data_IF_101867014711
#
_entry.id   IF_101867014711
#
_cell.length_a   1.000
_cell.length_b   1.000
_cell.length_c   1.000
_cell.angle_alpha   90.00
_cell.angle_beta   90.00
_cell.angle_gamma   90.00
#
_symmetry.space_group_name_H-M   'P 1'
#
loop_
_entity.id
_entity.type
_entity.pdbx_description
1 polymer ?
#
# COMPACT_ATOMS: atom_id res chain seq x y z
N UNK A 1 66.93 -1.33 38.77
CA UNK A 1 67.08 -0.74 37.82
C UNK A 1 67.36 -1.41 36.03
N UNK A 2 65.71 -0.73 35.64
CA UNK A 2 66.11 -1.35 33.99
C UNK A 2 64.91 -0.57 33.60
N UNK A 3 65.11 0.84 32.81
CA UNK A 3 64.17 1.11 31.38
C UNK A 3 62.91 1.00 31.50
N UNK A 4 62.16 1.35 31.46
CA UNK A 4 60.81 2.07 31.11
C UNK A 4 60.36 2.77 29.99
N UNK A 5 60.68 1.91 28.35
CA UNK A 5 60.37 2.73 27.02
C UNK A 5 58.87 3.79 27.15
N UNK A 6 59.64 4.82 26.44
CA UNK A 6 58.28 5.81 25.88
C UNK A 6 57.52 5.45 25.27
N UNK A 7 56.26 5.33 25.75
CA UNK A 7 54.97 5.44 24.28
C UNK A 7 54.68 6.13 24.46
N UNK A 8 54.56 6.74 23.06
CA UNK A 8 53.75 8.17 22.72
C UNK A 8 52.12 8.19 22.54
N UNK A 9 51.41 9.01 23.06
CA UNK A 9 50.47 8.93 23.18
C UNK A 9 49.72 9.87 21.61
N UNK A 10 48.94 9.24 20.41
CA UNK A 10 48.56 9.13 20.01
C UNK A 10 47.02 9.03 19.79
N UNK A 11 46.25 9.90 20.11
CA UNK A 11 44.98 10.42 20.23
C UNK A 11 44.51 10.86 18.83
N UNK A 12 44.44 10.65 17.69
CA UNK A 12 44.59 11.03 16.40
C UNK A 12 43.03 10.64 16.36
N UNK A 13 41.46 11.89 16.46
CA UNK A 13 40.78 12.02 15.62
C UNK A 13 39.67 10.78 15.01
N UNK A 14 38.69 10.44 15.53
CA UNK A 14 37.86 9.26 14.75
C UNK A 14 36.58 9.44 16.14
N UNK A 15 35.67 11.00 15.76
CA UNK A 15 34.27 10.91 16.64
C UNK A 15 33.64 11.92 15.95
N UNK A 16 33.90 12.08 14.58
CA UNK A 16 32.77 12.66 13.46
C UNK A 16 32.43 11.76 12.05
N UNK A 17 31.95 10.82 12.55
CA UNK A 17 31.07 10.08 11.58
C UNK A 17 30.06 9.10 11.88
N UNK A 18 29.63 8.85 13.22
CA UNK A 18 28.70 7.76 13.28
C UNK A 18 26.94 8.59 13.79
N UNK A 19 26.67 9.92 13.31
CA UNK A 19 25.51 10.64 13.89
C UNK A 19 24.87 11.21 12.17
N UNK A 20 25.42 10.51 11.30
CA UNK A 20 24.65 11.04 10.10
C UNK A 20 23.87 10.06 8.84
N UNK A 21 24.20 8.85 9.39
CA UNK A 21 23.29 7.49 8.53
C UNK A 21 22.58 6.66 9.70
N UNK A 22 22.21 7.01 11.35
CA UNK A 22 20.96 6.60 11.90
C UNK A 22 20.13 7.53 11.22
N UNK A 23 19.97 8.67 10.97
CA UNK A 23 18.64 10.24 10.76
C UNK A 23 18.06 9.31 9.16
N UNK A 24 18.83 8.81 8.42
CA UNK A 24 18.30 8.69 6.97
C UNK A 24 17.65 7.72 7.01
N UNK A 25 18.09 6.22 7.72
CA UNK A 25 17.35 4.86 7.74
C UNK A 25 16.70 4.90 8.87
N UNK A 26 16.12 5.73 9.72
CA UNK A 26 15.07 6.17 10.51
C UNK A 26 14.22 6.79 10.15
N UNK A 27 14.46 7.78 9.33
CA UNK A 27 13.23 9.15 8.53
C UNK A 27 12.77 8.60 7.45
N UNK A 28 13.23 7.53 6.45
CA UNK A 28 12.28 6.59 5.38
C UNK A 28 11.66 5.71 5.84
N UNK A 29 11.60 4.61 6.72
CA UNK A 29 10.04 4.21 7.51
C UNK A 29 8.86 4.94 7.60
N UNK A 30 9.64 6.02 8.86
CA UNK A 30 8.79 7.38 8.99
C UNK A 30 8.12 7.66 8.31
N UNK A 31 8.47 7.89 7.37
CA UNK A 31 8.00 8.81 5.33
C UNK A 31 6.87 8.10 4.84
N UNK A 32 7.40 6.70 4.49
CA UNK A 32 6.37 5.38 3.84
C UNK A 32 5.26 5.72 5.02
N UNK A 33 5.17 5.09 6.29
CA UNK A 33 4.64 4.85 7.23
C UNK A 33 3.60 6.28 6.94
N UNK A 34 3.82 7.24 7.01
CA UNK A 34 3.19 8.45 6.90
C UNK A 34 2.11 8.96 5.84
N UNK A 35 3.01 8.41 4.59
CA UNK A 35 2.05 8.48 2.69
C UNK A 35 1.19 7.15 3.29
N UNK A 36 1.36 6.28 3.76
CA UNK A 36 0.28 5.34 3.84
C UNK A 36 -0.79 5.48 4.57
N UNK A 37 -0.71 5.81 5.83
CA UNK A 37 -1.29 6.63 7.29
C UNK A 37 -2.27 7.87 6.24
N UNK A 38 -1.85 8.25 5.44
CA UNK A 38 -2.26 9.51 4.39
C UNK A 38 -3.61 8.92 3.30
N UNK A 39 -2.99 7.67 2.36
CA UNK A 39 -3.49 7.12 1.71
C UNK A 39 -4.88 6.36 2.33
N UNK A 40 -4.74 5.46 3.59
CA UNK A 40 -5.79 5.05 4.05
C UNK A 40 -6.62 6.10 4.85
N UNK A 41 -6.43 7.70 4.89
CA UNK A 41 -7.35 8.57 6.05
C UNK A 41 -7.74 8.84 4.31
N UNK A 42 -7.67 9.41 3.12
CA UNK A 42 -7.86 9.96 2.33
C UNK A 42 -8.95 8.29 1.51
N UNK A 43 -8.74 7.19 1.94
CA UNK A 43 -10.11 6.01 1.53
C UNK A 43 -10.65 5.86 2.63
N UNK A 44 -10.46 6.49 3.77
CA UNK A 44 -11.69 6.88 4.60
C UNK A 44 -12.90 7.65 4.35
N UNK A 45 -12.42 8.98 4.45
CA UNK A 45 -12.76 10.18 3.67
C UNK A 45 -13.72 9.53 2.32
N UNK A 46 -13.65 8.67 1.35
CA UNK A 46 -13.93 8.56 0.14
C UNK A 46 -15.10 7.58 0.52
N UNK A 47 -15.15 6.60 1.36
CA UNK A 47 -15.84 6.18 2.05
C UNK A 47 -17.03 6.64 2.30
N UNK A 48 -16.67 7.79 3.37
CA UNK A 48 -17.84 8.26 3.81
C UNK A 48 -18.32 9.62 3.25
N UNK A 49 -17.52 9.81 2.05
CA UNK A 49 -18.38 10.63 1.04
C UNK A 49 -18.92 10.17 0.02
N UNK A 50 -19.29 8.41 0.49
CA UNK A 50 -20.02 7.30 -0.81
C UNK A 50 -18.90 7.34 -1.80
N UNK A 51 -17.85 7.90 -1.97
CA UNK A 51 -16.93 7.41 -3.38
C UNK A 51 -16.36 6.44 -3.13
N UNK A 52 -17.20 5.32 -3.16
CA UNK A 52 -16.91 4.00 -2.88
C UNK A 52 -15.77 3.83 -4.09
N UNK A 53 -16.03 3.96 -5.51
CA UNK A 53 -14.59 3.53 -6.12
C UNK A 53 -13.38 4.00 -5.83
N UNK A 54 -13.19 5.27 -5.52
CA UNK A 54 -11.99 5.88 -5.18
C UNK A 54 -11.81 5.47 -3.89
N UNK A 55 -12.41 4.97 -2.87
CA UNK A 55 -11.82 3.91 -1.70
C UNK A 55 -11.55 2.58 -2.37
N UNK A 56 -11.92 1.97 -3.19
CA UNK A 56 -11.50 0.51 -3.47
C UNK A 56 -10.24 1.31 -4.46
N UNK A 57 -9.98 1.95 -4.81
CA UNK A 57 -9.21 2.26 -5.43
C UNK A 57 -7.82 3.02 -4.92
N UNK A 58 -7.75 3.00 -3.85
CA UNK A 58 -6.91 3.37 -3.10
C UNK A 58 -6.40 2.09 -1.72
N UNK A 59 -7.56 1.42 -1.41
CA UNK A 59 -7.29 0.42 -0.38
C UNK A 59 -6.94 -0.69 -1.09
N UNK A 60 -7.56 -1.17 -2.58
CA UNK A 60 -6.75 -2.51 -3.06
C UNK A 60 -5.37 -2.82 -3.22
N UNK A 61 -4.34 -1.69 -3.71
CA UNK A 61 -3.22 -1.96 -3.63
C UNK A 61 -2.47 -2.11 -2.60
N UNK A 62 -3.39 -1.01 -1.06
CA UNK A 62 -2.57 -0.77 0.10
C UNK A 62 -3.01 -2.21 1.36
N UNK A 63 -3.82 -2.98 0.94
CA UNK A 63 -4.00 -4.51 1.34
C UNK A 63 -2.85 -5.57 0.89
N UNK A 64 -2.87 -5.29 -0.63
CA UNK A 64 -1.85 -6.65 -0.74
C UNK A 64 -0.46 -6.44 -0.41
N UNK A 65 0.02 -4.66 -1.41
CA UNK A 65 1.10 -4.48 -1.38
C UNK A 65 1.80 -3.91 0.00
N UNK A 66 0.50 -3.23 0.63
CA UNK A 66 1.21 -2.00 2.06
C UNK A 66 2.09 -2.34 2.69
N UNK A 67 2.79 -1.44 3.67
CA UNK A 67 3.88 -2.11 4.75
C UNK A 67 3.01 -1.66 5.94
N UNK A 68 1.68 -2.06 5.83
CA UNK A 68 0.63 -1.83 6.92
C UNK A 68 0.50 -1.81 8.38
N UNK A 69 1.09 -1.43 9.16
CA UNK A 69 0.48 -2.11 10.39
C UNK A 69 -0.50 -2.76 10.46
N UNK A 70 -0.47 -3.77 11.98
CA UNK A 70 -1.92 -4.72 12.09
C UNK A 70 -2.90 -3.23 12.11
N UNK A 71 -2.96 -2.17 12.76
CA UNK A 71 -4.19 -1.67 13.21
C UNK A 71 -4.73 -1.49 11.48
N UNK A 72 -3.88 -1.06 10.82
CA UNK A 72 -3.73 -0.18 9.23
C UNK A 72 -4.34 -1.23 8.59
N UNK A 73 -3.90 -2.64 8.34
CA UNK A 73 -4.26 -3.49 7.51
C UNK A 73 -5.75 -4.09 8.05
N UNK A 74 -5.94 -3.98 9.03
CA UNK A 74 -7.17 -4.30 9.76
C UNK A 74 -8.08 -3.30 9.38
N UNK A 75 -8.15 -1.89 9.67
CA UNK A 75 -9.27 -0.94 9.23
C UNK A 75 -9.31 -0.72 7.81
N UNK A 76 -8.12 -0.97 6.80
CA UNK A 76 -8.55 -0.84 5.57
C UNK A 76 -8.90 -2.25 5.10
N UNK A 77 -8.99 -3.29 5.83
CA UNK A 77 -9.97 -4.38 5.21
C UNK A 77 -11.42 -4.32 5.36
N UNK A 78 -11.79 -3.35 6.54
CA UNK A 78 -12.84 -3.25 7.04
C UNK A 78 -13.80 -2.24 5.52
N UNK A 79 -13.13 -1.17 5.64
CA UNK A 79 -13.56 -0.41 5.03
C UNK A 79 -13.54 -0.74 3.18
N UNK A 80 -12.52 -1.54 2.87
CA UNK A 80 -12.34 -2.04 1.76
C UNK A 80 -13.59 -3.18 1.19
N UNK A 81 -14.19 -4.20 2.49
CA UNK A 81 -14.84 -5.08 2.54
C UNK A 81 -16.38 -4.27 2.55
N UNK A 82 -16.50 -3.35 2.73
CA UNK A 82 -17.94 -2.45 2.74
C UNK A 82 -17.79 -1.29 1.95
N UNK A 83 -16.88 -0.93 0.97
CA UNK A 83 -17.10 -0.42 0.12
C UNK A 83 -17.35 -0.95 -1.30
N UNK A 84 -17.18 -2.22 -1.38
CA UNK A 84 -17.62 -3.34 -1.97
C UNK A 84 -18.92 -3.77 -2.06
N UNK A 85 -18.85 -4.03 -0.77
CA UNK A 85 -20.92 -4.07 -0.39
C UNK A 85 -21.55 -3.22 -0.61
N UNK A 86 -21.28 -1.70 -0.28
CA UNK A 86 -22.25 -0.64 -1.05
C UNK A 86 -22.35 -0.55 -2.75
N UNK A 87 -21.31 -0.81 -3.19
CA UNK A 87 -21.00 -0.52 -4.58
C UNK A 87 -21.88 -1.83 -5.15
N UNK A 88 -22.78 -2.87 -4.56
CA UNK A 88 -23.37 -4.22 -4.82
C UNK A 88 -22.39 -5.50 -5.68
N UNK A 89 -21.22 -5.44 -4.79
CA UNK A 89 -20.03 -6.26 -5.44
C UNK A 89 -20.03 -7.24 -4.38
N UNK A 90 -21.13 -8.02 -4.06
CA UNK A 90 -21.22 -8.37 -2.58
C UNK A 90 -19.58 -9.63 -3.15
N UNK A 91 -19.40 -10.58 -3.74
CA UNK A 91 -18.74 -11.40 -4.33
C UNK A 91 -17.04 -10.91 -3.57
N UNK A 92 -17.13 -9.84 -3.94
CA UNK A 92 -16.04 -8.88 -3.55
C UNK A 92 -15.66 -8.63 -1.89
N UNK A 93 -16.64 -8.09 -1.52
CA UNK A 93 -17.00 -7.88 -0.33
C UNK A 93 -16.48 -8.84 0.61
N UNK A 94 -17.52 -10.11 0.30
CA UNK A 94 -17.22 -11.71 0.62
C UNK A 94 -15.65 -11.94 1.04
N UNK A 95 -15.07 -12.05 -0.63
CA UNK A 95 -13.54 -12.41 -0.26
C UNK A 95 -12.28 -11.59 0.25
N UNK A 96 -12.69 -9.65 0.54
CA UNK A 96 -12.05 -9.24 1.66
C UNK A 96 -12.36 -9.15 2.60
N UNK A 97 -13.72 -9.15 3.14
CA UNK A 97 -14.08 -10.09 4.82
C UNK A 97 -13.68 -11.47 5.24
N UNK A 98 -13.46 -12.17 4.48
CA UNK A 98 -12.76 -13.34 4.46
C UNK A 98 -11.42 -13.16 4.22
N UNK A 99 -10.87 -12.65 4.02
CA UNK A 99 -9.26 -11.94 3.98
C UNK A 99 -8.98 -11.39 5.70
N UNK A 100 -10.26 -10.46 6.34
CA UNK A 100 -10.29 -10.12 7.57
C UNK A 100 -10.22 -10.86 8.22
N UNK A 101 -11.50 -11.85 8.72
CA UNK A 101 -11.44 -12.93 9.52
C UNK A 101 -10.60 -14.02 9.22
N UNK A 102 -9.93 -13.76 8.20
CA UNK A 102 -8.45 -14.61 8.20
C UNK A 102 -7.08 -13.96 8.74
N UNK A 103 -7.30 -12.91 8.82
CA UNK A 103 -6.18 -12.37 9.55
C UNK A 103 -5.94 -12.00 10.87
N UNK A 104 -7.42 -11.56 11.24
CA UNK A 104 -7.92 -11.25 12.48
C UNK A 104 -9.51 -12.35 12.75
N UNK A 105 -9.23 -13.87 13.68
CA UNK A 105 -10.52 -14.28 14.23
C UNK A 105 -11.38 -13.61 14.99
N UNK A 106 -10.84 -12.91 15.70
CA UNK A 106 -11.57 -11.90 16.69
C UNK A 106 -11.89 -10.31 16.31
N UNK A 107 -11.40 -10.16 14.69
CA UNK A 107 -12.48 -8.67 14.12
C UNK A 107 -13.88 -8.71 14.88
N UNK A 108 -14.53 -7.70 15.04
CA UNK A 108 -15.52 -7.28 15.21
C UNK A 108 -15.44 -5.40 13.86
N UNK A 109 -16.65 -5.70 13.55
CA UNK A 109 -16.97 -4.57 12.56
C UNK A 109 -18.31 -4.09 13.30
N UNK A 110 -17.57 -2.32 13.85
CA UNK A 110 -18.84 -2.00 14.65
C UNK A 110 -19.49 -0.85 13.33
N UNK A 111 -20.64 -1.58 13.89
CA UNK A 111 -22.07 -1.12 13.33
C UNK A 111 -22.50 0.41 13.48
N UNK A 112 -21.55 0.98 14.34
CA UNK A 112 -21.97 2.92 14.15
C UNK A 112 -21.01 3.65 13.09
N UNK A 113 -20.16 2.51 12.28
CA UNK A 113 -19.28 3.09 11.74
C UNK A 113 -19.07 2.69 10.36
N UNK A 114 -20.33 1.29 10.33
CA UNK A 114 -20.26 0.26 9.15
C UNK A 114 -22.28 0.38 8.86
N UNK A 115 -22.67 0.35 7.72
CA UNK A 115 -23.67 -0.25 7.52
C UNK A 115 -24.31 -1.07 8.20
N UNK A 116 -25.38 -1.98 8.00
CA UNK A 116 -25.71 -2.83 8.68
C UNK A 116 -25.95 -4.32 7.83
N UNK A 117 -25.65 -3.94 6.38
CA UNK A 117 -25.68 -4.74 5.57
C UNK A 117 -23.75 -5.35 4.81
N UNK A 118 -23.54 -4.32 5.33
CA UNK A 118 -21.96 -5.00 5.48
C UNK A 118 -21.61 -5.70 6.65
N UNK A 119 -21.96 -5.11 7.31
CA UNK A 119 -21.51 -6.15 8.74
C UNK A 119 -22.72 -7.32 8.69
N UNK A 120 -23.26 -7.49 8.15
CA UNK A 120 -24.20 -9.08 7.74
C UNK A 120 -23.42 -9.75 6.70
N UNK A 121 -22.68 -9.90 6.26
CA UNK A 121 -21.91 -10.06 4.52
C UNK A 121 -20.58 -10.06 5.48
N UNK A 122 -19.76 -9.48 6.30
CA UNK A 122 -18.73 -9.92 7.60
C UNK A 122 -19.03 -10.79 8.30
N UNK A 123 -20.41 -11.37 8.82
CA UNK A 123 -20.46 -12.47 9.70
C UNK A 123 -20.56 -12.99 8.72
N UNK A 124 -21.05 -13.23 7.94
CA UNK A 124 -21.15 -14.52 7.09
C UNK A 124 -19.70 -15.03 6.81
N UNK A 125 -18.87 -13.97 6.23
CA UNK A 125 -17.66 -14.23 5.31
C UNK A 125 -16.66 -15.03 6.50
N UNK A 126 -16.91 -14.26 7.74
CA UNK A 126 -16.30 -15.29 8.96
C UNK A 126 -16.80 -16.20 9.48
N UNK A 127 -18.10 -16.54 9.72
CA UNK A 127 -18.57 -17.78 10.17
C UNK A 127 -18.16 -18.92 9.41
N UNK A 128 -18.12 -18.79 8.01
CA UNK A 128 -17.87 -19.68 6.69
C UNK A 128 -16.01 -19.71 6.81
N UNK A 129 -15.49 -18.96 6.39
CA UNK A 129 -14.00 -19.07 7.24
C UNK A 129 -14.19 -20.27 8.39
N UNK A 130 -14.33 -19.46 9.71
CA UNK A 130 -14.61 -20.57 10.77
C UNK A 130 -14.93 -22.22 10.91
N UNK A 131 -15.74 -22.11 9.62
CA UNK A 131 -16.43 -23.47 9.22
C UNK A 131 -15.28 -24.29 8.82
N UNK A 132 -14.33 -24.02 7.81
CA UNK A 132 -13.42 -24.32 7.05
C UNK A 132 -12.28 -25.45 7.86
N UNK A 133 -11.97 -24.69 9.79
CA UNK A 133 -11.31 -25.00 10.27
C UNK A 133 -11.42 -26.23 10.57
N UNK A 134 -10.79 -27.18 10.65
CA UNK A 134 -11.15 -29.02 11.15
C UNK A 134 -10.61 -28.70 12.68
N UNK A 135 -11.86 -29.36 13.59
CA UNK A 135 -11.61 -29.28 14.88
C UNK A 135 -10.75 -27.93 15.67
N UNK A 136 -11.18 -27.09 15.82
CA UNK A 136 -10.70 -25.82 16.37
C UNK A 136 -9.85 -25.71 17.35
N UNK A 137 -8.43 -25.41 17.07
CA UNK A 137 -7.59 -25.12 18.45
C UNK A 137 -6.95 -24.10 18.52
N UNK A 138 -5.60 -23.52 18.91
CA UNK A 138 -5.37 -22.11 19.54
C UNK A 138 -4.21 -22.19 19.63
N UNK A 139 -3.54 -21.10 18.61
CA UNK A 139 -2.01 -20.10 19.34
C UNK A 139 -2.48 -19.41 20.12
N UNK A 140 -1.41 -19.18 21.10
CA UNK A 140 -1.26 -18.12 22.10
C UNK A 140 -0.15 -17.63 21.67
N UNK A 141 0.30 -16.27 20.89
CA UNK A 141 1.81 -16.24 21.14
C UNK A 141 2.67 -15.01 21.75
N UNK A 142 3.58 -15.03 22.45
CA UNK A 142 3.79 -13.51 23.41
C UNK A 142 5.47 -13.34 22.94
N UNK A 143 5.67 -11.75 23.32
CA UNK A 143 7.17 -11.53 22.54
C UNK A 143 7.28 -11.22 21.49
N UNK A 144 6.44 -10.94 20.53
CA UNK A 144 7.32 -10.93 19.22
C UNK A 144 7.11 -9.70 19.22
N UNK A 145 6.91 -8.24 20.39
CA UNK A 145 6.90 -7.20 19.96
C UNK A 145 6.28 -6.36 18.74
N UNK A 146 5.94 -5.12 18.54
CA UNK A 146 5.30 -4.46 17.98
C UNK A 146 5.63 -3.94 16.80
N UNK A 147 6.49 -4.06 16.12
CA UNK A 147 7.03 -4.13 14.87
C UNK A 147 7.21 -5.30 13.53
N UNK A 148 6.74 -6.58 14.81
CA UNK A 148 6.98 -7.77 13.97
C UNK A 148 5.17 -8.36 13.74
N UNK A 149 5.18 -9.14 12.47
CA UNK A 149 4.07 -10.08 12.49
C UNK A 149 3.89 -11.28 11.82
N UNK A 150 3.26 -11.93 12.08
CA UNK A 150 3.35 -13.56 11.94
C UNK A 150 2.54 -14.37 10.33
N UNK A 151 3.16 -14.50 10.17
CA UNK A 151 2.47 -15.49 8.82
C UNK A 151 2.57 -16.85 9.47
N UNK A 152 1.36 -17.95 9.33
CA UNK A 152 0.76 -18.85 9.26
C UNK A 152 0.14 -19.59 8.81
N UNK A 153 1.12 -20.93 7.76
CA UNK A 153 0.17 -21.48 6.58
C UNK A 153 -0.12 -20.72 5.66
N UNK A 154 1.05 -19.81 5.36
CA UNK A 154 0.86 -18.92 4.43
C UNK A 154 0.57 -17.64 4.42
N UNK A 155 -0.21 -17.49 5.29
CA UNK A 155 -1.28 -16.55 5.69
C UNK A 155 -0.95 -15.58 6.69
N UNK A 156 -0.79 -14.19 6.76
CA UNK A 156 -1.25 -13.08 7.58
C UNK A 156 -1.93 -13.09 8.64
N UNK A 157 -1.54 -12.98 9.94
CA UNK A 157 -2.45 -12.76 10.96
C UNK A 157 -1.97 -11.82 12.38
N UNK A 158 -2.75 -11.47 12.64
CA UNK A 158 -2.64 -10.07 13.51
C UNK A 158 -1.62 -10.58 14.99
N UNK A 159 -0.80 -9.74 15.00
CA UNK A 159 -0.01 -9.89 16.13
C UNK A 159 -0.95 -9.47 17.52
N UNK A 160 -1.35 -10.32 17.83
CA UNK A 160 -1.65 -10.25 19.25
C UNK A 160 -1.89 -11.08 20.32
N UNK A 161 -1.56 -10.70 22.05
CA UNK A 161 -1.80 -11.26 22.60
C UNK A 161 -3.20 -12.08 22.91
N UNK A 162 -4.12 -11.80 22.33
CA UNK A 162 -5.09 -13.12 22.35
C UNK A 162 -4.90 -14.28 21.34
N UNK A 163 -5.33 -15.10 21.79
CA UNK A 163 -5.84 -16.48 20.88
C UNK A 163 -6.09 -16.58 19.31
N UNK A 164 -5.26 -17.44 18.63
CA UNK A 164 -5.37 -17.03 17.40
C UNK A 164 -6.51 -18.41 17.00
N UNK A 165 -7.22 -18.92 16.13
CA UNK A 165 -7.62 -19.78 16.06
C UNK A 165 -7.44 -20.28 14.94
N UNK A 166 -7.23 -21.82 14.93
CA UNK A 166 -6.00 -22.66 13.45
C UNK A 166 -6.73 -24.42 13.81
N UNK A 167 -6.96 -24.62 12.72
CA UNK A 167 -7.20 -26.60 12.78
C UNK A 167 -6.56 -27.16 13.49
N UNK A 168 -7.09 -27.97 13.93
CA UNK A 168 -5.93 -28.66 14.05
C UNK A 168 -5.04 -29.45 13.14
N UNK A 169 -3.89 -29.93 13.80
CA UNK A 169 -3.08 -30.50 12.54
C UNK A 169 -1.23 -29.08 13.11
N UNK A 170 -0.27 -29.79 11.75
CA UNK A 170 1.06 -29.15 11.77
C UNK A 170 0.70 -27.64 11.00
N UNK A 171 1.07 -27.03 11.72
CA UNK A 171 1.26 -25.50 10.78
C UNK A 171 2.53 -25.10 10.85
N UNK A 172 3.02 -24.35 9.75
CA UNK A 172 4.32 -23.66 9.87
C UNK A 172 4.10 -21.94 10.26
N UNK A 173 4.63 -21.54 10.91
CA UNK A 173 4.61 -19.93 11.67
C UNK A 173 6.06 -19.54 11.26
N UNK A 174 5.37 -18.56 10.41
CA UNK A 174 6.64 -17.16 10.05
C UNK A 174 6.85 -16.27 10.33
N UNK A 175 7.80 -16.23 11.27
CA UNK A 175 7.75 -14.70 12.16
C UNK A 175 8.54 -13.90 11.19
N UNK A 176 8.08 -12.55 11.48
CA UNK A 176 8.80 -11.27 10.57
C UNK A 176 8.79 -9.97 11.35
N UNK A 177 9.50 -9.61 11.11
CA UNK A 177 10.50 -8.17 11.95
C UNK A 177 10.68 -7.07 10.82
N UNK A 178 10.73 -6.41 10.77
CA UNK A 178 11.27 -5.20 9.58
C UNK A 178 12.71 -4.53 9.60
N UNK A 179 13.47 -5.53 8.43
CA UNK A 179 15.60 -5.23 8.60
C UNK A 179 15.78 -6.22 9.29
N UNK A 180 15.24 -7.35 9.79
CA UNK A 180 15.81 -8.86 10.25
C UNK A 180 15.45 -9.83 9.44
N UNK A 181 16.14 -11.05 9.54
CA UNK A 181 15.69 -12.13 8.58
C UNK A 181 14.44 -12.89 9.43
N UNK A 182 13.72 -13.20 8.45
CA UNK A 182 12.57 -14.22 9.47
C UNK A 182 12.80 -15.37 9.56
N UNK A 183 12.27 -15.79 10.68
CA UNK A 183 12.33 -17.60 11.34
C UNK A 183 11.15 -18.33 11.12
N UNK A 184 11.40 -19.51 11.22
CA UNK A 184 10.48 -20.36 10.89
C UNK A 184 10.33 -21.28 12.10
N UNK A 185 8.90 -21.67 12.50
CA UNK A 185 8.56 -22.64 13.75
C UNK A 185 7.65 -23.49 13.09
N UNK A 186 7.86 -25.05 13.57
CA UNK A 186 6.78 -25.60 13.19
C UNK A 186 5.46 -26.01 14.53
N UNK A 187 4.69 -25.55 14.67
CA UNK A 187 3.95 -26.03 16.01
C UNK A 187 2.45 -27.29 15.66
N UNK A 188 2.33 -27.45 16.35
CA UNK A 188 1.20 -28.73 16.54
C UNK A 188 0.21 -28.95 17.54
N UNK A 189 -0.85 -28.68 16.44
CA UNK A 189 -2.53 -28.56 17.53
C UNK A 189 -2.79 -30.00 17.08
N UNK A 190 -3.24 -30.87 18.61
CA UNK A 190 -3.46 -32.48 18.90
C UNK A 190 -4.67 -32.25 19.22
N UNK A 191 -5.13 -31.61 19.53
CA UNK A 191 -6.79 -32.02 19.76
C UNK A 191 -7.15 -30.51 19.73
N UNK A 192 -9.35 -31.05 19.43
CA UNK A 192 -9.99 -29.78 19.35
C UNK A 192 -9.67 -28.85 20.99
N UNK A 193 -9.33 -27.88 20.64
CA UNK A 193 -9.89 -26.77 21.94
C UNK A 193 -8.39 -26.64 22.19
N UNK A 194 -6.99 -27.33 22.19
CA UNK A 194 -5.78 -26.91 22.48
C UNK A 194 -5.19 -26.02 22.38
N UNK A 195 -4.92 -25.16 23.52
CA UNK A 195 -4.12 -24.10 22.97
C UNK A 195 -2.49 -24.48 23.53
N UNK A 196 -1.92 -23.98 22.10
CA UNK A 196 -0.59 -24.37 22.13
C UNK A 196 -0.03 -22.93 22.25
N UNK A 197 1.03 -22.93 23.35
CA UNK A 197 1.53 -21.24 23.55
C UNK A 197 2.88 -20.99 23.19
N UNK A 198 3.22 -20.25 22.54
CA UNK A 198 4.67 -20.06 21.68
C UNK A 198 5.31 -18.59 22.19
N UNK A 199 6.22 -18.72 22.91
CA UNK A 199 6.61 -17.93 23.13
C UNK A 199 7.85 -17.32 22.32
N UNK A 200 8.04 -16.00 21.66
CA UNK A 200 9.21 -15.42 21.22
C UNK A 200 10.25 -14.35 21.71
N UNK A 201 11.31 -14.82 21.63
CA UNK A 201 12.52 -13.94 22.28
C UNK A 201 13.12 -12.80 21.67
N UNK A 202 14.17 -11.76 21.80
CA UNK A 202 14.89 -11.44 21.20
C UNK A 202 15.73 -11.89 20.58
N UNK A 203 16.49 -13.58 21.24
CA UNK A 203 17.37 -14.51 20.91
C UNK A 203 16.93 -15.11 19.86
N UNK A 204 15.80 -15.05 19.21
CA UNK A 204 15.04 -15.86 17.88
C UNK A 204 15.16 -15.11 16.94
N UNK A 205 15.19 -14.12 16.90
CA UNK A 205 15.81 -13.13 15.93
C UNK A 205 17.10 -13.46 15.28
N UNK A 206 17.86 -14.33 15.04
CA UNK A 206 19.07 -15.03 15.22
C UNK A 206 19.59 -14.65 13.59
N UNK A 207 19.91 -13.37 13.00
CA UNK A 207 20.53 -13.05 11.77
C UNK A 207 21.04 -11.36 12.08
N UNK A 208 22.09 -11.25 11.30
CA UNK A 208 22.57 -9.39 11.08
C UNK A 208 21.34 -9.13 10.35
N UNK A 209 21.47 -7.70 11.32
CA UNK A 209 20.57 -6.81 9.97
C UNK A 209 20.40 -7.39 8.69
N UNK A 210 19.34 -7.43 7.52
CA UNK A 210 19.46 -7.79 6.78
C UNK A 210 20.40 -6.79 5.89
N UNK A 211 21.35 -7.21 5.25
CA UNK A 211 22.44 -6.58 4.71
C UNK A 211 21.46 -6.35 3.37
N UNK A 212 20.85 -5.40 3.32
CA UNK A 212 20.16 -4.72 1.88
C UNK A 212 20.24 -4.53 0.56
N UNK A 213 19.90 -4.91 -0.36
CA UNK A 213 20.43 -4.52 -1.79
C UNK A 213 20.06 -3.29 -1.83
N UNK A 214 20.47 -3.00 -3.25
CA UNK A 214 20.33 -1.68 -3.76
C UNK A 214 19.38 -2.01 -5.16
N UNK A 215 18.45 -1.35 -5.86
CA UNK A 215 18.10 -1.42 -7.04
C UNK A 215 18.23 -0.44 -7.80
N UNK A 216 18.87 -0.28 -8.45
CA UNK A 216 19.19 1.03 -9.98
C UNK A 216 18.05 0.82 -10.89
N UNK A 217 17.09 1.95 -11.14
CA UNK A 217 16.32 1.88 -11.88
C UNK A 217 16.65 3.00 -13.24
N UNK A 218 16.63 2.92 -14.52
CA UNK A 218 16.53 3.66 -15.43
C UNK A 218 15.77 3.78 -16.17
N UNK A 219 15.24 4.99 -15.67
CA UNK A 219 13.71 4.98 -16.58
C UNK A 219 13.88 5.97 -18.11
N UNK A 220 12.83 5.91 -18.54
CA UNK A 220 12.86 6.53 -19.84
C UNK A 220 11.21 6.71 -20.20
N UNK A 221 10.14 7.44 -20.14
CA UNK A 221 11.14 8.74 -19.63
C UNK A 221 10.94 9.17 -17.99
N UNK A 222 12.26 10.39 -17.54
CA UNK A 222 12.52 9.99 -16.35
C UNK A 222 11.28 10.54 -15.25
N UNK A 223 10.30 10.74 -15.96
CA UNK A 223 9.23 11.13 -14.87
C UNK A 223 8.01 10.29 -14.82
N UNK A 224 8.44 8.67 -14.93
CA UNK A 224 7.67 7.84 -14.82
C UNK A 224 7.77 7.55 -13.30
N UNK A 225 6.28 7.08 -13.29
CA UNK A 225 5.77 6.55 -11.89
C UNK A 225 6.12 5.06 -11.62
N UNK A 226 7.03 4.61 -10.70
CA UNK A 226 7.64 3.31 -10.83
C UNK A 226 7.05 2.58 -9.27
N UNK A 227 6.49 1.36 -9.54
CA UNK A 227 5.95 0.45 -8.44
C UNK A 227 6.98 -0.64 -8.24
N UNK A 228 6.83 -1.23 -7.50
CA UNK A 228 8.10 -2.51 -7.02
C UNK A 228 6.88 -3.10 -6.39
N UNK A 229 6.94 -4.45 -6.38
CA UNK A 229 5.77 -5.07 -5.64
C UNK A 229 4.34 -5.10 -6.07
N UNK A 230 4.00 -3.92 -6.88
CA UNK A 230 2.55 -3.04 -6.90
C UNK A 230 2.60 -2.33 -5.49
N UNK A 231 3.99 -1.32 -5.28
CA UNK A 231 3.97 -0.66 -4.20
C UNK A 231 4.78 0.54 -4.95
N UNK A 232 4.70 2.05 -5.30
CA UNK A 232 4.62 3.40 -6.01
C UNK A 232 5.98 3.41 -4.53
N UNK A 233 6.87 3.27 -5.70
CA UNK A 233 8.51 3.59 -4.92
C UNK A 233 9.02 4.77 -5.57
N UNK A 234 9.75 5.63 -4.65
CA UNK A 234 10.81 7.26 -5.27
C UNK A 234 11.97 6.24 -5.21
N UNK A 235 12.67 6.59 -6.18
CA UNK A 235 13.88 6.24 -6.73
C UNK A 235 14.43 7.88 -6.40
N UNK A 236 15.54 7.64 -5.29
CA UNK A 236 16.53 8.80 -5.04
C UNK A 236 17.72 8.15 -6.10
N UNK A 237 18.23 9.33 -6.60
CA UNK A 237 18.93 9.44 -7.84
C UNK A 237 18.74 8.26 -9.13
N UNK A 238 17.82 7.36 -8.87
CA UNK A 238 17.74 6.39 -9.80
C UNK A 238 18.15 5.11 -8.61
N UNK A 239 17.88 4.76 -7.31
CA UNK A 239 17.94 3.85 -6.36
C UNK A 239 16.83 3.99 -5.64
N UNK A 240 16.92 2.32 -4.96
CA UNK A 240 16.03 2.24 -3.82
C UNK A 240 16.79 1.61 -3.07
N UNK A 241 16.72 1.17 -1.83
CA UNK A 241 17.08 0.09 -1.16
C UNK A 241 16.12 -0.80 -1.09
N UNK A 242 16.38 -1.96 -1.25
CA UNK A 242 15.14 -3.32 -1.20
C UNK A 242 16.07 -4.28 -0.51
N UNK A 243 14.96 -5.28 0.27
CA UNK A 243 15.07 -6.40 1.03
C UNK A 243 15.61 -7.64 -0.47
N UNK A 244 16.50 -8.70 0.54
CA UNK A 244 16.95 -9.55 -0.68
C UNK A 244 16.10 -10.37 -0.72
N UNK A 245 15.43 -10.84 -2.25
CA UNK A 245 14.60 -11.46 -3.00
C UNK A 245 14.59 -11.16 -4.29
N UNK A 246 13.35 -11.63 -4.84
CA UNK A 246 12.40 -11.69 -6.19
C UNK A 246 11.64 -10.73 -6.08
N UNK A 247 11.24 -9.55 -6.42
CA UNK A 247 10.35 -8.84 -6.88
C UNK A 247 9.84 -8.42 -8.18
N UNK A 248 8.93 -7.80 -8.38
CA UNK A 248 8.29 -7.42 -9.40
C UNK A 248 8.14 -5.80 -9.45
N UNK A 249 8.49 -5.58 -10.64
CA UNK A 249 8.10 -4.02 -11.16
C UNK A 249 6.72 -3.89 -12.16
N UNK A 250 6.30 -2.43 -11.92
CA UNK A 250 5.55 -1.83 -12.97
C UNK A 250 5.95 -0.45 -13.35
N UNK A 251 6.09 0.22 -14.14
CA UNK A 251 6.26 1.70 -14.88
C UNK A 251 5.31 2.13 -15.53
N UNK A 252 5.17 3.35 -15.18
CA UNK A 252 3.70 3.70 -16.01
C UNK A 252 3.56 5.27 -16.02
N UNK A 253 3.24 6.11 -17.42
CA UNK A 253 3.16 7.23 -17.46
C UNK A 253 2.41 7.30 -18.28
N UNK A 254 1.06 8.48 -18.12
CA UNK A 254 0.17 8.80 -18.99
C UNK A 254 0.56 9.67 -20.51
N UNK A 255 -0.16 8.43 -21.36
CA UNK A 255 -0.06 8.83 -22.66
C UNK A 255 1.31 7.74 -22.73
N UNK A 256 1.75 6.83 -22.44
CA UNK A 256 2.62 5.85 -22.53
C UNK A 256 1.77 4.60 -22.14
N UNK A 257 2.38 3.03 -22.76
CA UNK A 257 1.92 1.99 -22.58
C UNK A 257 2.96 1.51 -21.45
N UNK A 258 2.34 0.77 -20.20
CA UNK A 258 2.71 0.47 -18.62
C UNK A 258 3.80 -0.88 -19.82
N UNK A 259 4.65 -0.65 -18.41
CA UNK A 259 6.01 -1.47 -18.08
C UNK A 259 6.35 -2.38 -17.43
N UNK A 260 6.04 -4.13 -17.19
CA UNK A 260 5.81 -4.66 -16.02
C UNK A 260 7.13 -5.30 -16.24
N UNK A 261 7.80 -5.97 -15.21
CA UNK A 261 8.56 -7.17 -15.31
C UNK A 261 8.99 -7.59 -13.73
N UNK A 262 9.81 -8.45 -13.57
CA UNK A 262 10.40 -8.70 -12.25
C UNK A 262 12.35 -9.11 -12.31
N UNK A 263 12.70 -8.69 -11.30
CA UNK A 263 14.40 -8.46 -10.61
C UNK A 263 14.60 -9.53 -9.71
N UNK A 264 15.75 -10.00 -9.27
CA UNK A 264 15.93 -10.54 -8.26
C UNK A 264 16.98 -9.69 -7.89
N UNK A 265 17.11 -9.63 -6.28
CA UNK A 265 17.89 -8.89 -5.24
C UNK A 265 19.19 -9.66 -4.61
N UNK A 266 20.08 -9.86 -4.49
CA UNK A 266 20.96 -10.64 -3.71
C UNK A 266 20.98 -9.08 -2.51
N UNK A 267 21.53 -10.29 -1.06
CA UNK A 267 21.91 -9.05 -0.22
C UNK A 267 22.92 -8.47 -0.29
N UNK A 268 23.58 -6.98 -0.36
CA UNK A 268 24.97 -6.53 -0.47
C UNK A 268 24.81 -5.68 -1.62
N UNK A 269 24.03 -6.69 -2.78
CA UNK A 269 24.42 -6.14 -4.21
C UNK A 269 23.56 -5.09 -4.68
N UNK A 270 23.39 -4.79 -5.70
CA UNK A 270 22.81 -4.00 -6.70
C UNK A 270 22.02 -4.70 -7.64
N UNK A 271 21.02 -4.35 -8.13
CA UNK A 271 20.46 -5.02 -9.50
C UNK A 271 19.97 -3.97 -9.96
N UNK A 272 20.00 -4.07 -11.44
CA UNK A 272 20.09 -2.98 -12.54
C UNK A 272 18.84 -3.71 -13.07
N UNK A 273 17.94 -2.50 -13.68
CA UNK A 273 16.40 -2.60 -14.22
C UNK A 273 16.37 -1.57 -15.21
N UNK A 274 16.27 -1.87 -16.58
CA UNK A 274 15.75 -0.59 -17.25
C UNK A 274 14.48 -0.68 -18.18
N UNK A 275 13.38 0.58 -17.66
CA UNK A 275 12.49 0.82 -18.17
C UNK A 275 12.35 1.74 -19.00
N UNK A 276 12.18 1.32 -20.48
CA UNK A 276 11.48 2.43 -21.65
C UNK A 276 10.16 2.19 -21.82
N UNK A 277 9.30 3.15 -21.61
CA UNK A 277 8.26 2.87 -22.09
C UNK A 277 7.56 3.59 -23.66
N UNK A 278 6.41 3.01 -23.92
CA UNK A 278 6.58 2.95 -25.69
C UNK A 278 4.91 3.95 -25.68
N UNK A 279 5.28 5.48 -26.33
CA UNK A 279 4.05 6.32 -26.18
C UNK A 279 2.43 5.09 -26.66
N UNK A 280 1.48 5.62 -26.41
CA UNK A 280 0.04 5.06 -26.83
C UNK A 280 -0.22 6.21 -27.85
N UNK A 281 -0.29 5.55 -29.18
CA UNK A 281 -0.66 6.18 -30.69
C UNK A 281 -2.02 6.69 -30.55
N UNK A 282 -1.84 7.92 -30.46
CA UNK A 282 -4.04 8.63 -29.75
C UNK A 282 -3.47 10.50 -29.45
N UNK A 283 -2.25 10.39 -28.92
CA UNK A 283 -2.61 11.78 -27.96
C UNK A 283 -1.41 12.92 -28.76
N UNK A 284 -1.72 13.32 -29.63
CA UNK A 284 -0.92 13.67 -30.94
C UNK A 284 -1.62 15.10 -31.76
N UNK A 285 -2.28 15.58 -31.47
CA UNK A 285 -3.35 16.53 -32.41
C UNK A 285 -4.10 17.56 -31.81
N UNK A 286 -3.64 18.31 -30.24
CA UNK A 286 -3.70 19.59 -29.99
C UNK A 286 -3.15 20.55 -29.21
N UNK A 287 -1.83 20.92 -29.84
CA UNK A 287 -0.89 22.12 -29.84
C UNK A 287 -0.17 22.29 -30.96
N UNK A 288 -0.46 23.46 -31.86
CA UNK A 288 0.00 23.96 -32.20
C UNK A 288 -0.59 24.96 -33.68
N UNK A 289 -1.07 26.57 -32.60
CA UNK A 289 -1.32 28.02 -33.29
C UNK A 289 0.35 28.11 -33.60
N UNK A 290 0.72 28.59 -34.19
CA UNK A 290 1.60 29.01 -35.29
C UNK A 290 1.44 29.55 -36.38
N UNK A 291 0.76 30.98 -36.86
CA UNK A 291 0.56 31.57 -37.88
C UNK A 291 2.04 32.09 -38.69
N UNK A 292 1.84 31.02 -40.27
CA UNK A 292 2.76 31.44 -40.48
C UNK A 292 2.52 32.26 -41.74
N UNK A 293 3.39 33.21 -41.74
CA UNK A 293 3.49 34.56 -43.06
C UNK A 293 3.89 34.19 -44.24
N UNK A 294 3.30 34.18 -44.95
CA UNK A 294 3.70 34.88 -46.32
C UNK A 294 5.36 34.72 -47.19
N UNK A 295 5.04 33.79 -47.63
CA UNK A 295 5.30 34.03 -49.48
C UNK A 295 5.12 32.99 -50.60
N UNK A 296 4.40 33.70 -51.64
CA UNK A 296 3.61 34.01 -53.13
C UNK A 296 4.27 32.52 -53.51
N UNK A 297 4.20 31.63 -54.94
CA UNK A 297 3.10 31.99 -55.84
C UNK A 297 2.99 30.85 -56.91
N UNK A 298 1.78 30.16 -57.15
CA UNK A 298 1.32 29.38 -58.36
C UNK A 298 1.58 29.20 -59.23
N UNK A 299 1.69 28.10 -60.07
CA UNK A 299 1.18 27.69 -61.45
C UNK A 299 0.97 26.23 -61.59
N UNK A 300 -0.65 26.02 -62.09
CA UNK A 300 -1.44 24.90 -62.92
C UNK A 300 -0.63 24.22 -64.04
N UNK A 301 -1.31 23.25 -64.14
CA UNK A 301 -2.59 22.53 -64.64
C UNK A 301 -2.81 21.02 -64.68
N UNK A 302 -3.99 20.32 -64.72
CA UNK A 302 -5.53 20.70 -64.19
C UNK A 302 -6.15 19.54 -64.65
N UNK A 303 -7.85 19.87 -64.49
CA UNK A 303 -8.43 18.83 -64.31
C UNK A 303 -8.82 17.53 -64.66
N UNK A 304 -10.10 16.79 -63.84
CA UNK A 304 -11.72 17.60 -64.29
C UNK A 304 -12.77 16.92 -63.15
N UNK A 305 -13.71 17.65 -63.12
CA UNK A 305 -15.29 17.40 -62.86
C UNK A 305 -15.63 16.23 -61.66
N UNK A 306 -17.09 16.44 -61.42
CA UNK A 306 -18.04 17.36 -61.08
C UNK A 306 -18.78 16.31 -59.88
N UNK A 307 -19.42 17.76 -59.52
CA UNK A 307 -20.83 16.87 -58.29
C UNK A 307 -21.01 17.60 -57.28
N UNK A 308 -21.82 18.73 -57.08
CA UNK A 308 -22.65 19.35 -56.18
C UNK A 308 -23.71 19.40 -56.27
N UNK A 309 -24.16 19.83 -54.39
CA UNK A 309 -25.05 20.33 -54.17
C UNK A 309 -25.53 20.15 -52.61
N UNK A 310 -25.70 21.53 -52.18
CA UNK A 310 -25.99 22.47 -50.74
C UNK A 310 -25.87 21.76 -49.44
N UNK A 311 -24.97 22.59 -48.33
CA UNK A 311 -25.19 23.79 -47.87
C UNK A 311 -26.80 23.97 -46.91
N UNK A 312 -27.52 23.26 -45.48
CA UNK A 312 -28.19 24.81 -45.13
C UNK A 312 -26.54 24.52 -43.28
N UNK A 313 -26.64 26.38 -43.34
CA UNK A 313 -25.71 26.40 -41.97
C UNK A 313 -27.04 27.14 -41.32
N UNK A 314 -26.88 26.77 -39.95
CA UNK A 314 -27.56 27.89 -39.10
C UNK A 314 -26.82 28.08 -37.91
N UNK A 315 -26.13 29.38 -37.95
CA UNK A 315 -25.56 29.56 -36.44
C UNK A 315 -26.14 30.58 -35.46
N UNK A 316 -26.10 30.63 -34.57
CA UNK A 316 -25.91 31.60 -33.67
C UNK A 316 -25.88 30.49 -31.69
N UNK A 317 -25.17 31.07 -30.71
CA UNK A 317 -24.35 32.04 -31.04
C UNK A 317 -23.55 32.17 -29.47
N UNK A 318 -22.91 33.01 -29.09
CA UNK A 318 -22.80 33.65 -27.64
C UNK A 318 -22.52 32.57 -26.11
N UNK A 319 -21.18 32.32 -25.10
CA UNK A 319 -20.12 33.49 -24.75
C UNK A 319 -20.38 33.61 -23.12
N UNK A 320 -19.31 33.71 -23.06
CA UNK A 320 -18.81 33.87 -21.40
C UNK A 320 -18.34 33.12 -20.61
N UNK A 321 -16.88 33.51 -20.03
CA UNK A 321 -15.85 32.89 -19.19
C UNK A 321 -16.13 33.35 -18.00
N UNK A 322 -15.85 32.61 -17.12
CA UNK A 322 -15.60 33.32 -15.05
C UNK A 322 -14.84 31.99 -14.21
N UNK A 323 -13.03 32.77 -14.48
CA UNK A 323 -12.54 32.16 -13.30
C UNK A 323 -13.50 32.50 -11.87
N UNK A 324 -13.65 31.63 -11.00
CA UNK A 324 -13.95 32.01 -9.76
C UNK A 324 -12.87 30.78 -8.54
N UNK A 325 -12.20 31.62 -7.73
CA UNK A 325 -11.52 31.16 -7.02
C UNK A 325 -12.14 30.03 -5.52
N UNK A 326 -11.85 29.02 -5.60
CA UNK A 326 -12.62 28.17 -4.11
C UNK A 326 -11.78 28.20 -3.18
N UNK A 327 -12.41 29.00 -2.23
CA UNK A 327 -12.07 29.37 -0.96
C UNK A 327 -12.60 27.89 -0.14
N UNK A 328 -11.62 27.24 0.65
CA UNK A 328 -12.16 25.88 1.75
C UNK A 328 -13.16 26.69 2.37
N UNK A 329 -14.07 25.97 2.50
CA UNK A 329 -15.36 25.49 3.83
C UNK A 329 -14.49 25.56 5.03
N UNK A 330 -14.32 26.11 6.03
CA UNK A 330 -13.85 25.57 7.59
C UNK A 330 -15.32 23.97 7.82
N UNK A 331 -14.20 23.51 9.01
CA UNK A 331 -14.77 22.07 9.45
C UNK A 331 -16.63 22.44 9.94
N UNK A 332 -17.18 21.41 9.95
CA UNK A 332 -18.78 21.33 10.45
C UNK A 332 -18.74 21.76 12.06
N UNK A 333 -19.82 22.42 12.68
CA UNK A 333 -19.91 21.88 13.60
C UNK A 333 -20.54 20.74 14.50
N UNK A 334 -19.40 21.00 16.06
CA UNK A 334 -19.74 20.00 16.62
C UNK A 334 -21.11 20.16 17.04
N UNK A 335 -22.02 18.81 17.33
CA UNK A 335 -23.72 18.74 17.85
C UNK A 335 -23.05 18.77 19.53
N UNK A 336 -24.39 18.90 20.21
CA UNK A 336 -24.40 19.50 21.73
C UNK A 336 -24.22 18.12 22.12
N UNK A 337 -23.46 18.02 23.47
CA UNK A 337 -23.28 17.39 24.26
C UNK A 337 -24.69 16.78 25.29
N UNK A 338 -25.32 15.56 24.74
CA UNK A 338 -26.62 15.16 25.88
C UNK A 338 -25.91 15.00 27.38
N UNK A 339 -26.35 16.46 28.45
CA UNK A 339 -26.42 15.68 29.80
C UNK A 339 -26.75 14.30 30.22
N UNK A 340 -26.67 13.67 30.95
CA UNK A 340 -27.15 12.61 31.57
C UNK A 340 -28.51 12.73 32.75
N UNK A 341 -29.21 11.83 32.10
CA UNK A 341 -30.68 12.06 32.90
C UNK A 341 -30.21 10.96 34.69
N UNK A 342 -30.48 11.73 35.37
CA UNK A 342 -30.44 11.71 36.67
C UNK A 342 -31.69 10.66 37.01
N UNK A 343 -31.31 9.97 37.81
CA UNK A 343 -32.54 8.78 38.67
C UNK A 343 -33.66 9.63 39.29
N UNK A 344 -34.85 8.85 38.56
CA UNK A 344 -36.02 9.14 39.46
C UNK A 344 -36.50 7.90 40.27
N UNK A 345 -36.58 7.58 41.38
CA UNK A 345 -37.16 6.15 42.17
C UNK A 345 -38.79 6.19 42.03
N UNK A 346 -39.18 5.29 41.72
CA UNK A 346 -39.78 4.05 42.91
C UNK A 346 -40.58 2.91 42.01
#
# INVERSE_FOLDING_TARGET
>A
MHTLSRFKVFIGRAFLAYFALASVAVLYPAKQARAQASILEQAQNAYYDAKFDDCITLLSPLVVTGDLSDVQLDTALQFLGAAYQQKGDVTKAREVFRDLATFDNNAQIDERFFPADAVAVFQEAKRDYLSTLDKVGFFKISGQGSDAYIVIDGKRRRNTEDVIKVATGKHRLEFRKAGLTPFVREAEVKRQGETVEIQVRDEDWKGAALAMGTLIMVLDPLDAAVEIDGRPVTLVEGKTEMIPGKHTYRVSRDGYADKTGSFDVKTGKTATVSAKLKPVSGAAAEATGEKKKSSKKFLFIGAAAVGAVAIVAVAAGGGGGGGGTVTPLGPPPVPPSSKPVAGGRR
#
